data_IF_704883661075
#
_entry.id   IF_704883661075
#
_cell.length_a   1.000
_cell.length_b   1.000
_cell.length_c   1.000
_cell.angle_alpha   90.00
_cell.angle_beta   90.00
_cell.angle_gamma   90.00
#
_symmetry.space_group_name_H-M   'P 1'
#
loop_
_entity.id
_entity.type
_entity.pdbx_description
1 polymer ?
#
# COMPACT_ATOMS: atom_id res chain seq x y z
N UNK A 1 -2.82 -18.65 -9.65
CA UNK A 1 -2.13 -17.98 -10.90
C UNK A 1 -2.40 -15.96 -9.74
N UNK A 2 -2.61 -16.34 -9.05
CA UNK A 2 -3.19 -15.24 -8.49
C UNK A 2 -2.08 -14.31 -7.86
N UNK A 3 -1.39 -13.32 -8.16
CA UNK A 3 -0.20 -12.00 -8.81
C UNK A 3 0.61 -12.61 -9.76
N UNK A 4 0.43 -13.76 -10.21
CA UNK A 4 1.58 -13.82 -11.49
C UNK A 4 1.06 -13.30 -12.41
N UNK A 5 -0.21 -13.30 -13.04
CA UNK A 5 -0.45 -12.04 -14.25
C UNK A 5 0.37 -11.50 -14.24
N UNK A 6 -0.06 -10.13 -13.24
CA UNK A 6 0.55 -8.74 -13.17
C UNK A 6 2.12 -9.03 -13.72
N UNK A 7 3.17 -9.67 -12.89
CA UNK A 7 4.50 -9.71 -12.91
C UNK A 7 4.66 -10.35 -14.09
N UNK A 8 4.30 -11.18 -14.77
CA UNK A 8 4.42 -11.88 -15.97
C UNK A 8 4.30 -10.93 -16.54
N UNK A 9 2.90 -9.82 -17.17
CA UNK A 9 3.40 -8.98 -18.03
C UNK A 9 4.08 -7.52 -17.95
N UNK A 10 4.09 -7.76 -16.71
CA UNK A 10 5.30 -6.32 -16.59
C UNK A 10 6.70 -6.98 -16.91
N UNK A 11 7.39 -8.20 -16.58
CA UNK A 11 8.66 -8.85 -17.38
C UNK A 11 8.72 -9.19 -18.78
N UNK A 12 7.55 -9.12 -19.11
CA UNK A 12 7.16 -9.86 -20.57
C UNK A 12 7.18 -8.21 -21.54
N UNK A 13 6.63 -6.80 -21.02
CA UNK A 13 6.66 -5.49 -21.42
C UNK A 13 5.37 -5.78 -22.21
N UNK A 14 4.34 -6.54 -21.67
CA UNK A 14 3.14 -6.70 -22.15
C UNK A 14 2.85 -7.34 -23.52
N UNK A 15 3.99 -8.32 -23.73
CA UNK A 15 3.79 -8.53 -24.99
C UNK A 15 3.55 -10.36 -24.65
N UNK A 16 3.46 -11.14 -23.60
CA UNK A 16 3.55 -12.56 -22.82
C UNK A 16 2.22 -12.37 -22.81
N UNK A 17 1.74 -13.50 -23.75
CA UNK A 17 0.65 -14.66 -24.30
C UNK A 17 0.78 -15.71 -22.68
N UNK A 18 0.09 -15.79 -21.62
CA UNK A 18 -0.40 -16.45 -20.67
C UNK A 18 -1.65 -17.52 -20.78
N UNK A 19 -1.70 -19.32 -21.27
CA UNK A 19 -3.10 -19.71 -21.14
C UNK A 19 -3.02 -20.55 -20.19
N UNK A 20 -3.93 -20.73 -19.30
CA UNK A 20 -4.37 -21.71 -17.94
C UNK A 20 -5.33 -22.49 -18.40
N UNK A 21 -5.37 -24.01 -18.22
CA UNK A 21 -6.29 -25.07 -18.60
C UNK A 21 -6.18 -25.41 -16.78
N UNK A 22 -7.53 -25.72 -16.14
CA UNK A 22 -7.47 -26.58 -15.04
C UNK A 22 -7.82 -28.02 -15.32
N UNK A 23 -6.50 -28.77 -14.70
CA UNK A 23 -6.04 -29.93 -14.57
C UNK A 23 -7.35 -31.04 -13.53
N UNK A 24 -7.57 -30.45 -12.35
CA UNK A 24 -8.24 -31.08 -11.52
C UNK A 24 -8.19 -30.58 -10.02
N UNK A 25 -8.01 -31.39 -8.83
CA UNK A 25 -7.94 -30.76 -7.76
C UNK A 25 -7.12 -31.49 -7.22
N UNK A 26 -6.27 -31.04 -6.28
CA UNK A 26 -4.88 -31.41 -5.77
C UNK A 26 -5.29 -31.18 -3.87
N UNK A 27 -4.26 -31.97 -3.39
CA UNK A 27 -4.58 -31.43 -1.67
C UNK A 27 -3.89 -29.91 -2.02
N UNK A 28 -4.95 -29.30 -0.62
CA UNK A 28 -4.56 -28.24 -0.06
C UNK A 28 -2.47 -28.03 -0.13
N UNK A 29 -2.05 -27.28 -0.87
CA UNK A 29 -0.19 -26.78 -0.76
C UNK A 29 -0.16 -25.92 0.08
N UNK A 30 -1.22 -25.89 1.14
CA UNK A 30 -0.77 -24.36 1.99
C UNK A 30 -0.88 -23.36 2.00
N UNK A 31 -0.43 -21.92 2.60
CA UNK A 31 -0.71 -20.58 1.86
C UNK A 31 0.63 -20.37 0.97
N UNK A 32 -0.05 -19.71 0.32
CA UNK A 32 1.26 -19.55 -0.73
C UNK A 32 1.18 -17.64 -0.72
N UNK A 33 2.72 -17.18 -0.33
CA UNK A 33 2.75 -15.92 -0.29
C UNK A 33 2.96 -15.08 -1.59
N UNK A 34 1.67 -14.07 -1.60
CA UNK A 34 1.08 -13.59 -2.79
C UNK A 34 2.42 -12.01 -3.01
N UNK A 35 2.72 -12.16 -1.45
CA UNK A 35 3.54 -10.89 -1.23
C UNK A 35 4.83 -10.72 -0.66
N UNK A 36 6.05 -10.45 -1.15
CA UNK A 36 7.25 -10.37 -0.20
C UNK A 36 7.21 -8.76 0.30
N UNK A 37 6.79 -7.52 -0.10
CA UNK A 37 6.99 -6.42 0.55
C UNK A 37 6.18 -6.46 1.37
N UNK A 38 6.55 -5.23 2.39
CA UNK A 38 5.19 -4.70 3.30
C UNK A 38 4.07 -3.52 2.79
N UNK A 39 3.61 -2.97 3.96
CA UNK A 39 3.08 -1.63 3.48
C UNK A 39 3.17 -0.50 4.08
N UNK A 40 2.80 0.74 3.60
CA UNK A 40 2.63 1.83 3.59
C UNK A 40 1.57 2.44 4.59
N UNK A 41 1.54 2.49 5.83
CA UNK A 41 0.04 2.43 6.53
C UNK A 41 0.09 3.95 7.12
N UNK A 42 -0.93 4.31 6.67
CA UNK A 42 -1.53 6.17 7.43
C UNK A 42 -1.58 5.89 9.00
N UNK A 43 -0.66 6.93 10.06
CA UNK A 43 -0.64 6.71 11.20
C UNK A 43 -2.05 7.98 11.57
N UNK A 44 -2.46 8.36 10.80
CA UNK A 44 -3.83 9.44 11.30
C UNK A 44 -4.54 9.95 10.34
N UNK A 45 -5.68 10.13 10.65
CA UNK A 45 -6.98 11.06 9.36
C UNK A 45 -5.98 12.47 9.19
N UNK A 46 -6.88 12.65 7.61
CA UNK A 46 -6.53 14.02 7.04
C UNK A 46 -5.97 13.74 5.94
N UNK A 47 -5.97 14.94 5.13
CA UNK A 47 -5.51 15.36 3.55
C UNK A 47 -4.33 14.81 3.39
N UNK A 48 -3.97 14.28 2.59
CA UNK A 48 -2.18 13.96 2.00
C UNK A 48 -1.85 14.83 1.56
N UNK A 49 -0.73 15.36 2.42
CA UNK A 49 -0.05 16.78 1.83
C UNK A 49 1.04 15.72 0.51
N UNK A 50 1.26 17.26 -0.73
CA UNK A 50 2.38 16.81 -1.58
C UNK A 50 4.04 17.27 -0.98
N UNK A 51 4.05 17.92 0.48
CA UNK A 51 5.55 17.59 1.42
C UNK A 51 5.69 16.56 1.88
N UNK A 52 4.51 15.69 2.54
CA UNK A 52 4.77 14.46 3.33
C UNK A 52 5.09 13.46 2.47
N UNK A 53 4.62 13.43 0.82
CA UNK A 53 5.11 12.21 -0.03
C UNK A 53 6.13 12.42 -0.62
N UNK A 54 6.57 13.71 -1.30
CA UNK A 54 8.35 13.83 -1.20
C UNK A 54 9.36 13.23 -0.11
N UNK A 55 8.98 13.83 1.08
CA UNK A 55 9.67 13.03 1.95
C UNK A 55 9.63 11.92 2.31
N UNK A 56 8.63 10.96 2.27
CA UNK A 56 8.32 10.03 2.41
C UNK A 56 8.81 8.83 1.02
N UNK A 57 8.92 9.45 0.00
CA UNK A 57 8.99 9.00 -1.24
C UNK A 57 10.25 7.50 -1.31
N UNK A 58 10.75 8.27 -0.54
CA UNK A 58 12.01 7.38 -0.16
C UNK A 58 11.81 5.88 0.03
N UNK A 59 10.94 5.74 1.19
CA UNK A 59 10.43 4.51 1.86
C UNK A 59 10.10 3.53 0.74
N UNK A 60 9.32 4.10 -0.34
CA UNK A 60 8.19 3.32 -0.61
C UNK A 60 7.67 3.69 -1.96
N UNK A 61 6.37 2.87 -2.60
CA UNK A 61 5.90 3.77 -3.55
C UNK A 61 4.41 4.16 -3.33
N UNK A 62 3.60 5.01 -3.34
CA UNK A 62 2.59 5.14 -2.73
C UNK A 62 1.40 5.16 -3.93
N UNK A 63 0.32 5.05 -3.47
CA UNK A 63 -1.09 5.09 -4.24
C UNK A 63 -1.85 6.00 -3.55
N UNK A 64 -1.87 7.21 -2.65
CA UNK A 64 -2.42 8.00 -2.83
C UNK A 64 -1.93 9.56 -3.54
N UNK A 65 -3.04 10.11 -3.80
CA UNK A 65 -2.19 11.60 -4.61
C UNK A 65 -2.89 12.89 -3.26
N UNK A 66 -1.97 14.08 -3.69
CA UNK A 66 -2.01 15.01 -2.38
C UNK A 66 -3.62 15.65 -2.63
N UNK A 67 -3.94 15.98 -1.60
CA UNK A 67 -5.10 16.37 -1.75
C UNK A 67 -6.50 15.44 -1.09
N UNK A 68 -5.93 14.00 -1.24
CA UNK A 68 -6.80 12.84 -0.88
C UNK A 68 -7.17 12.69 0.16
N UNK A 69 -8.33 12.34 0.73
CA UNK A 69 -8.71 12.09 2.18
C UNK A 69 -8.23 10.80 2.85
N UNK A 70 -7.40 10.57 3.89
CA UNK A 70 -6.80 9.63 4.45
C UNK A 70 -7.24 8.91 5.90
N UNK A 71 -7.16 8.11 6.09
CA UNK A 71 -7.49 7.36 7.63
C UNK A 71 -6.54 6.70 8.34
N UNK A 72 -6.75 6.87 9.62
CA UNK A 72 -5.96 6.09 10.37
C UNK A 72 -5.85 4.10 9.48
N UNK A 73 -4.64 3.82 9.87
CA UNK A 73 -5.13 2.23 8.82
C UNK A 73 -5.12 1.99 7.63
N UNK A 74 -4.80 3.11 6.93
CA UNK A 74 -5.49 3.03 5.31
C UNK A 74 -4.05 2.86 4.72
N UNK A 75 -3.99 1.56 3.64
CA UNK A 75 -2.79 1.57 3.22
C UNK A 75 -2.14 2.67 2.49
N UNK A 76 -1.42 3.25 2.49
CA UNK A 76 -1.11 4.39 1.10
C UNK A 76 -0.18 4.18 0.36
N UNK A 77 0.55 3.05 0.72
CA UNK A 77 1.54 2.82 -0.74
C UNK A 77 2.15 1.10 -0.02
N UNK A 78 3.50 0.85 -0.65
CA UNK A 78 3.87 -0.73 -0.81
C UNK A 78 5.32 0.01 0.24
N UNK A 79 5.75 -1.26 0.82
CA UNK A 79 7.18 -0.71 1.34
C UNK A 79 7.67 -1.75 1.47
N UNK A 80 9.19 -1.36 0.26
CA UNK A 80 10.20 -2.43 -0.16
C UNK A 80 10.44 -3.53 0.59
N UNK A 81 9.89 -3.19 2.24
CA UNK A 81 10.89 -4.32 3.33
C UNK A 81 9.38 -4.72 3.18
N UNK A 82 9.85 -5.87 3.97
CA UNK A 82 8.98 -7.12 4.22
C UNK A 82 7.75 -6.65 5.25
N UNK A 83 8.31 -5.97 6.08
CA UNK A 83 7.50 -5.11 7.43
C UNK A 83 7.02 -3.72 6.90
N UNK A 84 5.72 -4.28 7.60
CA UNK A 84 4.86 -2.61 7.40
C UNK A 84 5.61 -1.32 8.31
N UNK A 85 4.59 -0.65 7.85
CA UNK A 85 5.10 0.79 8.00
C UNK A 85 4.40 2.12 8.47
N UNK A 86 4.24 2.41 9.61
CA UNK A 86 3.28 3.46 9.68
C UNK A 86 3.82 4.83 9.56
N UNK A 87 3.40 5.34 8.61
CA UNK A 87 3.57 6.92 7.95
C UNK A 87 2.48 8.11 8.04
N UNK A 88 3.28 9.18 8.00
CA UNK A 88 2.37 10.22 8.57
C UNK A 88 2.26 10.92 6.70
N UNK A 89 1.15 11.00 6.36
CA UNK A 89 1.07 11.18 5.02
C UNK A 89 0.35 12.56 5.11
N UNK A 90 -0.25 12.92 6.13
CA UNK A 90 -1.50 14.62 6.03
C UNK A 90 -0.09 15.80 7.15
N UNK A 91 1.80 15.51 7.19
CA UNK A 91 1.90 16.08 7.57
C UNK A 91 2.06 17.61 6.68
N UNK A 92 1.66 18.43 7.28
CA UNK A 92 2.12 20.20 6.71
C UNK A 92 3.77 20.84 7.10
N UNK A 93 4.16 21.19 5.63
CA UNK A 93 5.05 22.38 6.33
C UNK A 93 4.40 23.29 6.81
N UNK A 94 5.70 23.27 7.78
CA UNK A 94 5.76 24.55 8.97
C UNK A 94 5.96 25.94 8.45
N UNK A 95 5.45 26.92 8.66
CA UNK A 95 5.33 28.03 8.12
C UNK A 95 6.61 28.82 8.48
N UNK A 96 7.80 28.75 7.11
CA UNK A 96 8.77 29.70 7.89
C UNK A 96 8.66 30.90 7.07
N UNK A 97 9.31 32.10 7.52
CA UNK A 97 8.80 33.43 7.41
C UNK A 97 9.81 33.96 6.07
N UNK A 98 10.65 33.03 5.57
CA UNK A 98 11.28 33.38 4.28
C UNK A 98 10.95 32.46 3.00
N UNK A 99 9.82 31.87 2.95
CA UNK A 99 9.42 31.32 1.74
C UNK A 99 7.85 31.07 1.66
N UNK A 100 7.20 31.20 0.38
CA UNK A 100 5.79 31.02 0.03
C UNK A 100 5.77 29.12 0.29
N UNK A 101 4.60 28.71 0.78
CA UNK A 101 4.27 27.29 1.17
C UNK A 101 4.08 26.70 0.06
N UNK A 102 3.60 27.38 -0.91
CA UNK A 102 2.93 26.54 -2.38
C UNK A 102 3.71 26.68 -3.24
N UNK A 103 4.67 26.91 -3.62
CA UNK A 103 5.54 27.35 -4.83
C UNK A 103 6.83 25.79 -5.17
N UNK A 104 7.22 25.44 -3.78
CA UNK A 104 8.21 24.09 -4.17
C UNK A 104 7.45 22.90 -3.99
N UNK A 105 6.31 22.67 -3.80
CA UNK A 105 5.72 21.55 -3.47
C UNK A 105 5.45 20.22 -4.11
N UNK A 106 5.80 20.50 -5.58
CA UNK A 106 5.13 19.24 -6.66
C UNK A 106 6.12 18.84 -7.49
N UNK A 107 7.64 19.84 -7.14
CA UNK A 107 8.85 19.68 -7.98
C UNK A 107 9.70 18.56 -7.10
N UNK A 108 9.63 17.41 -7.88
CA UNK A 108 10.17 16.38 -7.84
C UNK A 108 9.13 14.72 -6.98
N UNK A 109 8.15 15.37 -6.93
CA UNK A 109 6.96 13.94 -6.87
C UNK A 109 6.75 13.30 -7.17
N UNK A 110 7.44 11.75 -7.42
CA UNK A 110 6.79 11.11 -8.37
C UNK A 110 5.11 10.42 -8.06
N UNK A 111 4.92 10.43 -9.19
CA UNK A 111 3.44 10.09 -9.63
C UNK A 111 2.86 8.97 -8.62
N UNK A 112 2.12 8.85 -8.28
CA UNK A 112 1.48 7.86 -7.09
C UNK A 112 0.96 6.30 -8.28
N UNK A 113 1.28 5.53 -7.80
CA UNK A 113 0.59 4.13 -8.66
C UNK A 113 -0.79 3.90 -8.22
N UNK A 114 -1.58 4.30 -9.25
CA UNK A 114 -2.99 4.43 -9.10
C UNK A 114 -3.49 2.12 -9.30
N UNK A 115 -4.03 1.63 -8.54
CA UNK A 115 -4.18 0.38 -8.21
C UNK A 115 -5.87 0.10 -8.59
N UNK A 116 -5.33 -0.79 -10.02
CA UNK A 116 -6.87 -0.88 -10.05
C UNK A 116 -7.82 -2.26 -8.92
N UNK A 117 -8.64 -2.82 -9.25
CA UNK A 117 -9.49 -3.68 -8.15
C UNK A 117 -8.61 -5.03 -8.03
N UNK A 118 -7.88 -5.40 -9.48
CA UNK A 118 -7.15 -6.61 -9.82
C UNK A 118 -5.88 -6.97 -8.83
N UNK A 119 -5.37 -5.66 -9.15
CA UNK A 119 -3.88 -5.25 -8.73
C UNK A 119 -4.30 -4.90 -6.49
N UNK A 120 -5.44 -4.49 -6.11
CA UNK A 120 -5.61 -4.28 -4.89
C UNK A 120 -5.82 -5.38 -4.59
N UNK A 121 -6.32 -6.79 -4.73
CA UNK A 121 -6.80 -7.81 -4.76
C UNK A 121 -5.32 -9.10 -4.76
N UNK A 122 -4.68 -8.60 -5.39
CA UNK A 122 -3.58 -9.03 -5.74
C UNK A 122 -2.47 -8.34 -4.75
N UNK A 123 -2.70 -7.04 -3.97
CA UNK A 123 -1.54 -6.68 -3.26
C UNK A 123 -2.02 -6.89 -1.34
N UNK A 124 -3.47 -7.30 -1.25
CA UNK A 124 -3.54 -7.47 -0.08
C UNK A 124 -3.46 -8.39 0.87
N UNK A 125 -2.75 -8.66 1.93
CA UNK A 125 -2.49 -9.70 2.97
C UNK A 125 -3.45 -10.07 3.81
N UNK A 126 -2.96 -11.10 4.16
CA UNK A 126 -4.30 -11.41 5.34
C UNK A 126 -4.60 -10.88 6.24
N UNK A 127 -3.61 -9.72 6.67
CA UNK A 127 -4.18 -8.80 7.62
C UNK A 127 -5.30 -7.24 6.96
N UNK A 128 -5.29 -7.24 5.80
CA UNK A 128 -5.79 -5.81 4.54
C UNK A 128 -6.96 -6.72 4.23
N UNK A 129 -7.90 -5.93 4.20
CA UNK A 129 -9.23 -5.66 3.12
C UNK A 129 -8.72 -5.06 2.08
N UNK A 130 -9.11 -4.93 1.21
CA UNK A 130 -9.86 -4.17 -0.17
C UNK A 130 -11.22 -3.44 0.12
N UNK A 131 -11.40 -2.39 0.49
CA UNK A 131 -12.78 -0.99 0.08
C UNK A 131 -12.87 -0.70 -1.41
N UNK A 132 -14.29 -0.97 -1.80
CA UNK A 132 -14.44 -0.66 -2.82
C UNK A 132 -15.91 0.45 -2.75
N UNK A 133 -15.63 1.65 -3.38
CA UNK A 133 -16.33 2.47 -3.47
C UNK A 133 -16.82 2.90 -4.59
N UNK A 134 -17.90 3.56 -5.01
CA UNK A 134 -18.15 3.92 -6.45
C UNK A 134 -17.20 4.88 -6.94
N UNK A 135 -16.12 5.85 -6.05
CA UNK A 135 -15.08 7.00 -6.65
C UNK A 135 -13.91 5.97 -6.74
N UNK A 136 -13.98 4.95 -5.44
CA UNK A 136 -12.36 4.99 -4.87
C UNK A 136 -11.98 3.28 -5.17
N UNK A 137 -11.22 2.91 -5.08
CA UNK A 137 -10.31 1.25 -4.04
C UNK A 137 -9.45 1.89 -4.04
N UNK A 138 -9.55 0.99 -2.43
CA UNK A 138 -8.44 1.17 -1.36
C UNK A 138 -8.44 0.32 -0.40
N UNK A 139 -7.29 0.51 0.17
CA UNK A 139 -6.28 -0.86 0.43
C UNK A 139 -6.61 -0.45 1.90
N UNK A 140 -7.01 -1.22 3.48
CA UNK A 140 -6.77 -1.23 4.89
C UNK A 140 -6.66 -2.09 5.75
N UNK A 141 -5.74 -2.03 6.93
CA UNK A 141 -5.63 -2.45 7.54
C UNK A 141 -6.70 -3.55 8.05
N UNK A 142 -7.36 -4.66 8.20
CA UNK A 142 -8.17 -5.14 9.41
C UNK A 142 -8.57 -4.32 10.90
N UNK A 143 -6.88 -4.24 11.45
CA UNK A 143 -6.74 -3.74 12.51
C UNK A 143 -6.33 -1.90 12.01
N UNK A 144 -7.51 -1.37 12.52
CA UNK A 144 -7.07 0.36 12.01
C UNK A 144 -5.97 1.02 12.87
N UNK A 145 -6.28 0.56 14.39
CA UNK A 145 -5.27 1.48 15.14
C UNK A 145 -3.69 0.85 15.49
N UNK A 146 -2.77 1.73 15.36
CA UNK A 146 -1.93 1.08 14.97
C UNK A 146 -1.06 0.53 16.38
N UNK A 147 -1.35 1.26 17.67
CA UNK A 147 -0.84 0.30 18.89
C UNK A 147 -1.56 -1.00 18.73
N UNK A 148 -2.89 -0.67 18.36
CA UNK A 148 -3.88 -2.09 18.40
C UNK A 148 -2.97 -3.23 17.33
N UNK A 149 -2.58 -3.13 16.08
CA UNK A 149 -1.94 -3.44 15.44
C UNK A 149 -0.97 -4.01 15.99
N UNK A 150 -0.17 -3.50 16.53
CA UNK A 150 1.39 -3.64 17.16
C UNK A 150 1.15 -4.72 18.36
N UNK A 151 0.36 -4.64 19.20
CA UNK A 151 -0.06 -6.05 20.35
C UNK A 151 -0.57 -6.63 19.63
N UNK A 152 -1.59 -6.98 18.15
CA UNK A 152 -1.79 -8.08 18.04
C UNK A 152 -0.58 -9.06 17.41
N UNK A 153 0.08 -8.18 16.07
CA UNK A 153 1.25 -8.68 16.01
C UNK A 153 2.55 -9.12 16.97
N UNK A 154 2.90 -8.93 17.99
CA UNK A 154 3.37 -9.45 19.00
C UNK A 154 2.58 -10.38 19.93
N UNK A 155 1.14 -10.46 19.51
CA UNK A 155 0.69 -11.85 20.17
C UNK A 155 0.80 -13.19 18.70
N UNK A 156 0.41 -12.47 18.00
CA UNK A 156 1.22 -13.74 16.98
C UNK A 156 2.39 -14.41 17.18
N UNK A 157 3.70 -13.28 16.95
CA UNK A 157 4.85 -13.86 17.27
C UNK A 157 5.08 -14.88 18.62
N UNK A 158 4.49 -14.50 19.42
CA UNK A 158 4.25 -15.41 20.64
C UNK A 158 3.50 -16.80 20.63
N UNK A 159 2.37 -16.91 19.28
CA UNK A 159 1.56 -17.90 19.42
C UNK A 159 2.51 -19.19 18.22
N UNK A 160 3.42 -18.69 17.46
CA UNK A 160 4.47 -19.24 16.72
C UNK A 160 5.56 -19.70 16.90
N UNK A 161 6.07 -19.05 18.40
CA UNK A 161 7.21 -19.75 18.63
C UNK A 161 6.96 -20.59 19.95
#
# INVERSE_FOLDING_TARGET
LIGFRTQFLTETRGTGIASSIAEGYEPWAGRIASRTTGSLVSDRPGAVTAYALIRLQDRGTFFVEPGQETYEGQVVGENPRHEDMDVNVVREKQQTNMRSSTADSFEGLVPPRRLTLEEALEFASDDECVEVTPDAVRIRKVILDSQERFKDAARRRRADA
#
